data_IF_641608213031
#
_entry.id   IF_641608213031
#
_cell.length_a   1.000
_cell.length_b   1.000
_cell.length_c   1.000
_cell.angle_alpha   90.00
_cell.angle_beta   90.00
_cell.angle_gamma   90.00
#
_symmetry.space_group_name_H-M   'P 1'
#
loop_
_entity.id
_entity.type
_entity.pdbx_description
1 polymer ?
#
# COMPACT_ATOMS: atom_id res chain seq x y z
N UNK A 1 -24.50 -0.94 -14.97
CA UNK A 1 -23.42 -0.69 -15.56
C UNK A 1 -22.01 -0.05 -14.94
N UNK A 2 -21.31 -1.01 -14.33
CA UNK A 2 -19.92 -0.97 -13.55
C UNK A 2 -19.22 -0.16 -14.27
N UNK A 3 -19.12 1.60 -13.91
CA UNK A 3 -18.04 2.28 -14.66
C UNK A 3 -16.86 1.89 -14.37
N UNK A 4 -15.88 1.45 -15.24
CA UNK A 4 -14.47 0.61 -14.91
C UNK A 4 -13.82 1.93 -14.26
N UNK A 5 -13.25 1.45 -13.23
CA UNK A 5 -12.37 2.66 -12.15
C UNK A 5 -11.57 2.72 -12.95
N UNK A 6 -11.24 3.82 -13.62
CA UNK A 6 -9.42 4.07 -13.85
C UNK A 6 -9.09 4.24 -13.12
N UNK A 7 -8.06 3.15 -12.86
CA UNK A 7 -7.15 2.45 -12.07
C UNK A 7 -6.12 3.86 -12.41
N UNK A 8 -5.23 4.74 -11.81
CA UNK A 8 -4.08 5.23 -11.98
C UNK A 8 -2.57 4.41 -12.37
N UNK A 9 -2.31 4.57 -14.40
CA UNK A 9 -1.22 4.17 -14.25
C UNK A 9 -0.20 3.35 -13.53
N UNK A 10 0.20 2.37 -13.42
CA UNK A 10 1.45 2.24 -12.49
C UNK A 10 2.33 3.37 -13.47
N UNK A 11 2.77 4.36 -11.93
CA UNK A 11 3.91 4.81 -12.47
C UNK A 11 5.42 4.05 -13.09
N UNK A 12 5.49 4.35 -14.14
CA UNK A 12 6.71 3.72 -15.12
C UNK A 12 7.67 3.46 -14.35
N UNK A 13 8.31 4.19 -13.18
CA UNK A 13 9.70 4.86 -12.83
C UNK A 13 9.36 4.20 -11.28
N UNK A 14 8.59 3.27 -10.96
CA UNK A 14 8.34 2.67 -9.14
C UNK A 14 9.94 2.17 -9.29
N UNK A 15 9.87 0.86 -10.05
CA UNK A 15 11.36 -0.04 -10.19
C UNK A 15 12.85 0.79 -9.96
N UNK A 16 12.78 2.16 -10.41
CA UNK A 16 14.07 3.40 -9.93
C UNK A 16 13.90 4.00 -9.14
N UNK A 17 13.35 3.59 -8.15
CA UNK A 17 12.89 4.10 -6.47
C UNK A 17 14.08 3.91 -5.57
N UNK A 18 14.63 5.09 -4.67
CA UNK A 18 15.99 4.55 -4.02
C UNK A 18 15.37 3.76 -2.76
N UNK A 19 16.04 3.32 -2.07
CA UNK A 19 15.46 2.63 -0.65
C UNK A 19 15.07 4.03 0.24
N UNK A 20 14.41 4.01 1.21
CA UNK A 20 14.03 5.16 1.86
C UNK A 20 12.72 5.84 1.23
N UNK A 21 12.43 5.79 -0.18
CA UNK A 21 11.40 6.30 -0.29
C UNK A 21 9.93 6.19 0.09
N UNK A 22 8.84 6.55 0.69
CA UNK A 22 7.96 6.28 0.97
C UNK A 22 6.76 6.80 -0.39
N UNK A 23 6.14 5.40 -0.01
CA UNK A 23 5.30 5.13 -1.15
C UNK A 23 4.06 4.33 -0.84
N UNK A 24 3.04 4.64 -1.81
CA UNK A 24 1.68 3.78 -1.71
C UNK A 24 1.66 3.17 -3.12
N UNK A 25 1.60 1.66 -2.97
CA UNK A 25 0.66 0.85 -4.03
C UNK A 25 -0.04 -0.03 -3.71
N UNK A 26 -0.75 0.47 -4.88
CA UNK A 26 -1.85 -0.62 -5.03
C UNK A 26 -1.36 -2.01 -5.55
N UNK A 27 -1.89 -3.62 -5.01
CA UNK A 27 -1.95 -4.30 -5.41
C UNK A 27 -2.61 -5.49 -5.30
N UNK A 28 -3.32 -6.03 -6.38
CA UNK A 28 -3.95 -7.38 -6.53
C UNK A 28 -4.16 -8.24 -5.75
N UNK A 29 -4.99 -9.12 -4.52
CA UNK A 29 -4.96 -9.32 -3.89
C UNK A 29 -5.30 -11.23 -4.39
N UNK A 30 -4.85 -12.46 -4.28
CA UNK A 30 -5.04 -13.81 -4.43
C UNK A 30 -6.01 -13.83 -4.32
N UNK A 31 -6.72 -14.94 -4.81
CA UNK A 31 -7.86 -15.70 -4.48
C UNK A 31 -8.50 -15.92 -2.91
N UNK A 32 -7.70 -16.36 -2.08
CA UNK A 32 -7.31 -16.83 -0.96
C UNK A 32 -7.30 -15.19 -0.20
N UNK A 33 -6.80 -14.44 -0.49
CA UNK A 33 -6.66 -13.13 0.41
C UNK A 33 -8.28 -12.04 0.24
N UNK A 34 -8.25 -12.25 -1.27
CA UNK A 34 -9.82 -11.30 -1.38
C UNK A 34 -11.03 -12.85 -0.86
N UNK A 35 -11.11 -13.23 -0.71
CA UNK A 35 -11.98 -14.41 0.18
C UNK A 35 -11.60 -13.90 1.83
N UNK A 36 -11.03 -13.86 2.28
CA UNK A 36 -10.50 -13.45 4.05
C UNK A 36 -10.61 -11.87 3.88
N UNK A 37 -11.56 -11.16 2.90
CA UNK A 37 -11.63 -9.42 2.87
C UNK A 37 -13.15 -9.74 3.02
N UNK A 38 -14.10 -10.67 2.29
CA UNK A 38 -15.43 -10.89 2.82
C UNK A 38 -16.07 -10.54 4.48
N UNK A 39 -16.55 -9.85 4.96
CA UNK A 39 -17.33 -10.44 6.08
C UNK A 39 -18.33 -10.98 5.95
N UNK A 40 -18.33 -11.89 6.72
CA UNK A 40 -19.93 -12.33 6.48
C UNK A 40 -21.45 -11.42 6.82
N UNK A 41 -21.18 -10.81 8.04
CA UNK A 41 -22.50 -9.93 8.12
C UNK A 41 -22.90 -8.64 7.27
N UNK A 42 -21.91 -8.50 6.56
CA UNK A 42 -21.85 -7.50 5.51
C UNK A 42 -22.00 -8.39 3.87
N UNK A 43 -23.07 -7.63 3.02
CA UNK A 43 -23.34 -7.82 1.81
C UNK A 43 -22.42 -6.96 0.66
N UNK A 44 -20.99 -6.50 1.17
CA UNK A 44 -19.73 -5.80 0.61
C UNK A 44 -19.65 -6.84 0.05
N UNK A 45 -19.19 -6.51 -1.43
CA UNK A 45 -18.17 -7.94 -1.89
C UNK A 45 -16.67 -7.82 -1.66
N UNK A 46 -16.09 -9.24 -1.97
CA UNK A 46 -14.54 -9.41 -1.15
C UNK A 46 -13.56 -8.40 -2.40
N UNK A 47 -12.88 -7.49 -1.33
CA UNK A 47 -11.82 -7.28 -2.21
C UNK A 47 -10.74 -7.42 -3.35
N UNK A 48 -10.35 -7.23 -4.34
CA UNK A 48 -10.10 -8.08 -5.60
C UNK A 48 -8.35 -7.18 -5.52
N UNK A 49 -8.38 -5.91 -4.74
CA UNK A 49 -7.21 -5.40 -4.47
C UNK A 49 -6.79 -4.23 -2.96
N UNK A 50 -6.13 -4.10 -2.85
CA UNK A 50 -5.64 -3.37 -1.62
C UNK A 50 -4.44 -2.37 -1.64
N UNK A 51 -4.52 -1.49 -0.87
CA UNK A 51 -3.59 -0.38 -1.35
C UNK A 51 -2.41 -0.85 0.64
N UNK A 52 -0.86 -0.84 -0.12
CA UNK A 52 0.37 -0.88 0.77
C UNK A 52 1.04 0.44 0.98
N UNK A 53 0.97 1.00 2.56
CA UNK A 53 1.54 2.19 2.80
C UNK A 53 2.82 1.91 3.13
N UNK A 54 4.02 2.17 2.88
CA UNK A 54 5.43 1.52 3.09
C UNK A 54 6.56 2.23 2.74
N UNK A 55 7.98 2.09 2.90
CA UNK A 55 9.27 3.07 2.39
C UNK A 55 9.31 1.40 1.83
N UNK A 56 10.03 1.76 1.13
CA UNK A 56 10.87 0.44 -0.43
C UNK A 56 12.75 0.31 0.56
N UNK A 57 12.79 -0.50 0.52
CA UNK A 57 13.66 -1.52 1.28
C UNK A 57 14.19 -1.97 -0.32
N UNK A 58 13.91 -2.23 -1.21
CA UNK A 58 14.64 -2.67 -2.35
C UNK A 58 13.44 -2.92 -3.27
N UNK A 59 14.30 -2.50 -4.68
CA UNK A 59 12.88 -3.10 -6.19
C UNK A 59 13.99 -3.90 -6.98
N UNK A 60 13.71 -4.90 -7.72
CA UNK A 60 13.91 -5.89 -8.49
C UNK A 60 12.89 -5.58 -9.92
N UNK A 61 13.28 -4.59 -10.93
CA UNK A 61 13.10 -3.97 -12.11
C UNK A 61 12.46 -5.38 -12.79
N UNK A 62 11.00 -5.04 -13.14
CA UNK A 62 10.10 -5.88 -13.79
C UNK A 62 10.10 -6.70 -13.18
N UNK A 63 10.33 -7.22 -11.51
CA UNK A 63 9.71 -8.51 -10.88
C UNK A 63 8.82 -8.14 -9.78
N UNK A 64 9.72 -7.16 -8.95
CA UNK A 64 8.98 -7.20 -7.54
C UNK A 64 9.52 -5.97 -6.97
N UNK A 65 8.66 -5.71 -6.19
CA UNK A 65 9.28 -4.13 -4.79
C UNK A 65 8.91 -4.93 -3.57
N UNK A 66 9.53 -4.64 -2.63
CA UNK A 66 9.88 -4.98 -1.09
C UNK A 66 9.86 -3.76 -0.43
N UNK A 67 9.02 -3.41 0.50
CA UNK A 67 8.78 -2.66 1.30
C UNK A 67 8.06 -2.77 2.88
N UNK A 68 8.76 -2.37 3.66
CA UNK A 68 8.36 -2.60 5.00
C UNK A 68 7.58 -0.92 5.39
N UNK A 69 6.09 -2.04 5.92
CA UNK A 69 5.21 -1.37 5.93
C UNK A 69 5.25 -0.17 7.09
N UNK A 70 4.47 0.94 6.61
CA UNK A 70 4.50 2.56 7.46
C UNK A 70 2.86 2.16 8.03
N UNK A 71 3.07 1.41 9.45
CA UNK A 71 2.37 0.93 10.40
C UNK A 71 2.00 2.53 11.25
N UNK A 72 0.74 2.58 10.79
CA UNK A 72 0.53 4.01 11.92
C UNK A 72 0.24 3.32 13.38
N UNK A 73 0.59 3.67 14.15
CA UNK A 73 0.51 3.86 15.73
C UNK A 73 1.01 2.74 16.21
N UNK A 74 0.68 1.17 17.24
CA UNK A 74 0.84 0.43 17.79
C UNK A 74 0.86 -0.63 16.78
N UNK A 75 0.64 -0.50 15.55
CA UNK A 75 0.92 -1.98 14.80
C UNK A 75 2.43 -2.40 14.61
N UNK A 76 3.08 -3.21 14.64
CA UNK A 76 3.95 -3.65 13.94
C UNK A 76 4.40 -3.37 12.67
N UNK A 77 5.44 -2.82 12.08
CA UNK A 77 5.71 -2.85 10.93
C UNK A 77 6.75 -4.02 10.28
N UNK A 78 5.69 -4.63 9.45
CA UNK A 78 6.12 -5.70 8.18
C UNK A 78 7.08 -5.12 7.01
N UNK A 79 7.57 -6.18 6.40
CA UNK A 79 7.79 -6.27 5.46
C UNK A 79 7.06 -7.13 4.39
N UNK A 80 7.16 -6.80 3.25
CA UNK A 80 6.14 -7.00 1.99
C UNK A 80 6.48 -7.07 0.96
N UNK A 81 6.85 -8.10 0.23
CA UNK A 81 7.57 -7.77 -0.88
C UNK A 81 6.12 -8.44 -2.02
N UNK A 82 6.01 -7.37 -2.95
CA UNK A 82 4.97 -7.22 -4.36
C UNK A 82 5.27 -7.50 -5.23
N UNK A 83 5.25 -8.62 -6.29
CA UNK A 83 5.62 -8.80 -7.53
C UNK A 83 4.68 -7.96 -8.71
N UNK A 84 5.65 -8.13 -9.67
CA UNK A 84 5.48 -6.92 -10.51
C UNK A 84 4.26 -6.84 -11.61
N UNK A 85 3.58 -8.20 -11.38
CA UNK A 85 2.58 -7.91 -12.43
C UNK A 85 1.00 -8.45 -11.26
N UNK A 86 1.49 -8.18 -10.10
CA UNK A 86 0.01 -7.88 -8.88
C UNK A 86 0.38 -6.26 -8.96
N UNK A 87 1.30 -5.62 -9.44
CA UNK A 87 1.12 -4.00 -9.25
C UNK A 87 0.30 -3.27 -10.18
N UNK A 88 -0.83 -2.89 -9.81
CA UNK A 88 -1.59 -2.19 -10.01
C UNK A 88 -1.88 -0.45 -10.28
N UNK A 89 -0.91 0.17 -9.67
CA UNK A 89 -0.68 1.96 -9.23
C UNK A 89 -0.25 1.65 -8.56
N UNK A 90 1.47 2.45 -8.64
CA UNK A 90 2.27 3.31 -7.71
C UNK A 90 2.31 4.50 -7.66
N UNK A 91 2.52 5.42 -6.30
CA UNK A 91 2.98 6.91 -6.33
C UNK A 91 3.67 6.72 -5.06
N UNK A 92 5.12 7.47 -5.43
CA UNK A 92 5.53 8.26 -4.02
C UNK A 92 4.65 9.02 -3.39
N UNK A 93 4.74 9.33 -2.26
CA UNK A 93 4.07 10.23 -1.53
C UNK A 93 5.23 10.93 -0.19
N UNK A 94 4.80 12.14 0.73
CA UNK A 94 5.76 12.51 0.60
C UNK A 94 5.77 11.97 2.15
N UNK A 95 6.81 12.16 2.91
CA UNK A 95 7.62 11.72 4.35
C UNK A 95 6.27 12.07 5.25
N UNK A 96 6.17 11.32 6.50
CA UNK A 96 5.22 11.69 7.45
C UNK A 96 5.33 13.03 8.02
N UNK A 97 4.39 13.83 8.26
CA UNK A 97 4.21 14.80 8.92
C UNK A 97 5.06 14.33 10.33
N UNK A 98 5.58 15.70 10.70
CA UNK A 98 6.02 15.50 12.41
C UNK A 98 4.72 15.39 13.03
N UNK A 99 5.33 14.37 14.14
CA UNK A 99 4.35 13.81 15.21
C UNK A 99 3.71 15.30 16.03
N UNK A 100 2.47 15.82 16.35
CA UNK A 100 1.85 16.74 16.55
C UNK A 100 2.17 16.23 18.12
N UNK A 101 3.03 17.25 18.86
CA UNK A 101 3.03 17.28 20.28
C UNK A 101 1.45 17.42 21.01
N UNK A 102 1.42 16.12 22.17
CA UNK A 102 -0.22 16.61 22.69
C UNK A 102 -0.37 17.88 23.28
N UNK A 103 -1.16 18.41 23.00
CA UNK A 103 -1.92 19.82 23.77
C UNK A 103 -1.80 19.42 25.57
N UNK A 104 -0.69 20.37 25.37
CA UNK A 104 -1.06 20.46 27.56
C UNK A 104 -2.35 20.90 27.64
N UNK A 105 -3.15 20.38 28.89
CA UNK A 105 -3.88 21.51 29.53
C UNK A 105 -3.69 22.53 29.83
N UNK A 106 -4.47 23.37 29.57
CA UNK A 106 -4.35 24.61 30.05
C UNK A 106 -5.35 24.65 30.91
N UNK A 107 -4.56 25.00 32.35
CA UNK A 107 -5.34 24.75 33.52
C UNK A 107 -5.83 26.74 33.46
#
# INVERSE_FOLDING_TARGET
>A
MNTPHRFPAVDPDWAAWPAGTRVVLRRRLSAAESRATRDAASDEAAKTVTDVIGIVLSTVPGRSVTVRTDAGGSREAVEVTIPADQLVAAKRIPPRPPRRLPRQPVD
#
